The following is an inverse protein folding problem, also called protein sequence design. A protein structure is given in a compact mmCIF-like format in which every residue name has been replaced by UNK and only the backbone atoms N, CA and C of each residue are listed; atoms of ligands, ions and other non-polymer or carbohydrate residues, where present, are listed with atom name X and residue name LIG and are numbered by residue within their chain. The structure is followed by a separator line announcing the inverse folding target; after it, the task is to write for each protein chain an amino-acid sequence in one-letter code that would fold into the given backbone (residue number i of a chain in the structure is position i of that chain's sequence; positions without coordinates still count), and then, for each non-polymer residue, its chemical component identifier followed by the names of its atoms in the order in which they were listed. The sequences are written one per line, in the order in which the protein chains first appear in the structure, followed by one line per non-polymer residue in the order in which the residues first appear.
data_IF_118209384228
#
_entry.id   IF_118209384228
#
_cell.length_a   1.000
_cell.length_b   1.000
_cell.length_c   1.000
_cell.angle_alpha   90.00
_cell.angle_beta   90.00
_cell.angle_gamma   90.00
#
_symmetry.space_group_name_H-M   'P 1'
#
loop_
_entity.id
_entity.type
_entity.pdbx_description
1 polymer ?
#
# COMPACT_ATOMS: atom_id res chain seq x y z
N UNK A 1 -42.07 -0.20 -28.78
CA UNK A 1 -41.68 -2.25 -28.83
C UNK A 1 -41.03 -2.40 -27.21
N UNK A 2 -42.27 -2.81 -26.95
CA UNK A 2 -41.82 -4.17 -25.83
C UNK A 2 -40.40 -4.57 -25.82
N UNK A 3 -39.57 -5.26 -25.19
CA UNK A 3 -40.27 -6.04 -23.90
C UNK A 3 -39.48 -6.04 -22.49
N UNK A 4 -39.87 -6.44 -21.61
CA UNK A 4 -39.15 -7.07 -20.27
C UNK A 4 -38.19 -7.51 -19.61
N UNK A 5 -37.86 -7.28 -18.37
CA UNK A 5 -37.58 -7.75 -17.42
C UNK A 5 -36.32 -8.90 -17.42
N UNK A 6 -35.30 -8.29 -16.48
CA UNK A 6 -34.41 -9.29 -15.51
C UNK A 6 -34.87 -8.42 -14.37
N UNK A 7 -35.24 -9.22 -13.30
CA UNK A 7 -35.27 -9.05 -11.93
C UNK A 7 -33.95 -9.66 -11.36
N UNK A 8 -33.43 -8.17 -10.53
CA UNK A 8 -32.67 -9.13 -9.19
C UNK A 8 -33.20 -7.81 -8.11
N UNK A 9 -33.84 -8.32 -7.44
CA UNK A 9 -33.98 -8.26 -6.39
C UNK A 9 -33.28 -9.22 -5.86
N UNK A 10 -32.44 -9.60 -4.48
CA UNK A 10 -31.79 -9.65 -4.02
C UNK A 10 -29.95 -9.36 -4.43
N UNK A 11 -29.12 -8.47 -3.52
CA UNK A 11 -28.81 -8.79 -1.32
C UNK A 11 -28.64 -7.83 -1.31
N UNK A 12 -29.10 -6.88 -0.40
CA UNK A 12 -28.71 -6.37 0.93
C UNK A 12 -27.43 -7.44 1.83
N UNK A 13 -26.26 -7.78 1.38
CA UNK A 13 -25.59 -8.37 1.42
C UNK A 13 -25.27 -7.69 2.94
N UNK A 14 -25.96 -7.54 3.98
CA UNK A 14 -25.27 -6.84 5.18
C UNK A 14 -24.16 -8.01 5.85
N UNK A 15 -22.95 -7.62 5.72
CA UNK A 15 -21.85 -7.96 6.07
C UNK A 15 -22.08 -7.81 7.76
N UNK A 16 -22.37 -8.33 8.70
CA UNK A 16 -22.65 -7.56 9.66
C UNK A 16 -21.03 -8.41 10.80
N UNK A 17 -19.94 -7.43 9.96
CA UNK A 17 -18.31 -7.53 10.63
C UNK A 17 -18.57 -6.51 11.74
N UNK A 18 -18.71 -6.78 12.97
CA UNK A 18 -19.31 -6.41 14.50
C UNK A 18 -19.20 -5.12 14.70
N UNK A 19 -20.34 -4.60 14.42
CA UNK A 19 -20.90 -2.71 14.09
C UNK A 19 -20.83 -1.88 13.46
N UNK A 20 -20.86 -1.93 12.16
CA UNK A 20 -21.73 -1.05 11.19
C UNK A 20 -22.66 -1.24 9.83
N UNK A 21 -23.58 -1.03 10.19
CA UNK A 21 -24.41 -1.06 8.65
C UNK A 21 -24.22 -0.16 7.73
N UNK A 22 -24.35 -1.05 6.26
CA UNK A 22 -23.92 -0.45 4.78
C UNK A 22 -24.62 -0.34 4.58
N UNK A 23 -25.17 0.82 3.88
CA UNK A 23 -26.47 0.85 2.60
C UNK A 23 -25.77 1.27 1.11
N UNK A 24 -26.18 0.69 0.06
CA UNK A 24 -25.74 0.78 -1.33
C UNK A 24 -26.65 1.43 -2.45
N UNK A 25 -26.53 2.63 -3.12
CA UNK A 25 -27.29 3.52 -3.63
C UNK A 25 -26.73 3.46 -5.08
N UNK A 26 -27.26 3.08 -6.30
CA UNK A 26 -27.20 3.25 -7.49
C UNK A 26 -28.32 4.66 -8.18
N UNK A 27 -28.25 5.36 -8.95
CA UNK A 27 -28.85 5.81 -9.95
C UNK A 27 -29.39 5.46 -11.25
N UNK A 28 -30.61 5.06 -11.60
CA UNK A 28 -30.63 4.61 -12.82
C UNK A 28 -30.18 4.92 -14.15
N UNK A 29 -29.37 6.12 -14.09
CA UNK A 29 -28.39 6.79 -15.51
C UNK A 29 -27.33 6.96 -15.22
N UNK A 30 -26.41 6.10 -14.18
CA UNK A 30 -24.97 5.89 -14.12
C UNK A 30 -24.69 4.55 -13.54
N UNK A 31 -23.39 4.33 -14.35
CA UNK A 31 -22.75 3.08 -14.06
C UNK A 31 -21.90 2.91 -12.40
N UNK A 32 -22.13 3.69 -11.70
CA UNK A 32 -21.32 4.33 -10.70
C UNK A 32 -22.68 3.80 -9.75
N UNK A 33 -21.98 3.24 -8.20
CA UNK A 33 -22.67 2.92 -7.01
C UNK A 33 -22.37 3.56 -5.63
N UNK A 34 -22.73 4.30 -5.03
CA UNK A 34 -22.19 4.92 -4.06
C UNK A 34 -23.06 3.78 -2.79
N UNK A 35 -21.97 4.30 -1.64
CA UNK A 35 -21.42 3.16 -0.18
C UNK A 35 -21.66 4.44 1.14
N UNK A 36 -22.33 3.72 2.23
CA UNK A 36 -22.36 4.80 2.97
C UNK A 36 -22.79 3.85 4.02
N UNK A 37 -22.58 4.49 5.39
CA UNK A 37 -22.93 3.79 7.15
C UNK A 37 -23.44 4.45 7.78
N UNK A 38 -24.94 3.98 8.22
CA UNK A 38 -25.72 4.61 9.24
C UNK A 38 -25.41 5.34 10.74
N UNK A 39 -25.19 6.30 11.18
CA UNK A 39 -25.37 6.30 13.09
C UNK A 39 -26.78 7.72 12.94
N UNK A 40 -27.48 7.75 12.20
CA UNK A 40 -28.37 8.90 13.09
C UNK A 40 -30.43 8.35 12.56
N UNK A 41 -30.57 8.33 13.58
CA UNK A 41 -31.66 7.94 13.98
C UNK A 41 -32.73 9.66 14.19
N UNK A 42 -33.60 10.08 13.84
CA UNK A 42 -34.47 11.27 13.80
C UNK A 42 -35.99 10.87 13.85
N UNK A 43 -36.51 11.46 14.89
CA UNK A 43 -38.11 11.04 14.99
C UNK A 43 -38.64 12.60 15.01
N UNK A 44 -39.45 12.90 14.66
CA UNK A 44 -40.25 14.04 14.03
C UNK A 44 -41.60 14.16 15.42
N UNK A 45 -41.60 15.95 15.31
CA UNK A 45 -42.32 16.33 16.58
C UNK A 45 -42.43 17.89 16.67
N UNK A 46 -43.07 18.21 15.63
CA UNK A 46 -43.77 19.45 15.23
C UNK A 46 -42.86 20.50 14.50
N UNK A 47 -43.64 20.51 13.31
CA UNK A 47 -43.64 21.98 12.63
C UNK A 47 -43.16 23.62 12.98
N UNK A 48 -42.65 23.54 11.06
CA UNK A 48 -41.20 24.57 11.35
C UNK A 48 -40.08 24.41 11.36
N UNK A 49 -39.36 23.51 10.66
CA UNK A 49 -38.36 23.17 10.57
C UNK A 49 -37.63 24.06 9.51
N UNK A 50 -36.68 25.64 9.97
CA UNK A 50 -36.16 26.13 9.30
C UNK A 50 -34.72 24.58 9.13
N UNK A 51 -34.55 24.54 7.30
CA UNK A 51 -33.31 24.15 7.44
C UNK A 51 -32.50 24.71 7.79
N UNK A 52 -31.79 23.39 8.81
CA UNK A 52 -30.10 24.10 8.96
C UNK A 52 -29.51 24.09 7.69
N UNK A 53 -28.63 25.15 8.39
CA UNK A 53 -27.60 25.61 6.79
C UNK A 53 -27.00 23.96 6.66
N UNK A 54 -27.47 24.11 4.92
CA UNK A 54 -26.61 22.82 4.56
C UNK A 54 -25.25 22.75 4.68
N UNK A 55 -24.77 21.81 6.22
CA UNK A 55 -23.29 21.42 6.55
C UNK A 55 -23.92 19.86 6.44
N UNK A 56 -24.26 18.98 5.44
CA UNK A 56 -24.17 17.53 5.24
C UNK A 56 -22.52 17.80 4.58
N UNK A 57 -21.62 17.33 5.40
CA UNK A 57 -20.34 16.73 5.17
C UNK A 57 -20.61 15.72 3.94
N UNK A 58 -21.24 16.05 2.63
CA UNK A 58 -21.57 14.60 1.81
C UNK A 58 -20.11 14.61 0.89
N UNK A 59 -19.18 13.99 1.76
CA UNK A 59 -17.70 14.25 1.01
C UNK A 59 -18.00 12.82 0.19
N UNK A 60 -17.13 13.09 -1.66
CA UNK A 60 -17.68 12.14 -2.58
C UNK A 60 -16.26 11.59 -2.48
N UNK A 61 -16.34 9.88 -2.27
CA UNK A 61 -14.88 9.59 -2.56
C UNK A 61 -15.52 8.64 -3.85
N UNK A 62 -14.38 8.47 -4.75
CA UNK A 62 -13.94 7.74 -5.60
C UNK A 62 -12.58 6.69 -5.51
N UNK A 63 -12.88 5.06 -5.33
CA UNK A 63 -12.11 4.43 -5.30
C UNK A 63 -11.19 4.15 -6.64
N UNK A 64 -10.34 4.36 -6.70
CA UNK A 64 -9.47 4.43 -7.65
C UNK A 64 -8.33 2.80 -7.65
N UNK A 65 -9.02 1.83 -8.62
CA UNK A 65 -7.91 0.53 -8.32
C UNK A 65 -7.07 0.37 -10.08
N UNK A 66 -7.05 1.32 -10.42
CA UNK A 66 -5.90 1.15 -11.70
C UNK A 66 -5.42 2.91 -12.12
N UNK A 67 -4.44 3.47 -12.60
CA UNK A 67 -4.05 4.76 -12.98
C UNK A 67 -5.43 5.01 -13.90
N UNK A 68 -5.42 4.50 -14.63
CA UNK A 68 -6.72 4.74 -15.59
C UNK A 68 -7.88 5.49 -14.67
N UNK A 69 -8.24 5.01 -13.38
CA UNK A 69 -9.19 5.61 -12.77
C UNK A 69 -8.72 6.64 -11.89
N UNK A 70 -8.10 7.50 -11.39
CA UNK A 70 -6.77 8.15 -11.07
C UNK A 70 -6.53 9.52 -11.67
N UNK A 71 -7.86 9.93 -12.13
CA UNK A 71 -8.00 11.15 -12.93
C UNK A 71 -9.32 11.92 -12.63
N UNK A 72 -9.06 13.10 -11.91
CA UNK A 72 -10.97 13.81 -12.98
C UNK A 72 -11.31 13.69 -13.94
N UNK A 73 -12.71 14.16 -13.80
CA UNK A 73 -12.93 14.58 -15.45
C UNK A 73 -12.46 15.79 -16.15
N UNK A 74 -12.80 15.89 -17.42
CA UNK A 74 -11.41 16.99 -18.14
C UNK A 74 -12.97 17.79 -19.18
N UNK A 75 -12.98 18.73 -18.88
CA UNK A 75 -12.71 19.34 -17.73
C UNK A 75 -13.56 19.11 -16.38
N UNK A 76 -13.05 19.77 -15.36
CA UNK A 76 -13.69 18.87 -13.81
C UNK A 76 -14.80 20.02 -13.71
N UNK A 77 -16.04 19.35 -13.16
CA UNK A 77 -17.18 20.52 -12.45
C UNK A 77 -16.99 21.22 -11.63
N UNK A 78 -17.55 22.58 -11.75
CA UNK A 78 -18.00 23.49 -11.10
C UNK A 78 -18.79 22.82 -9.42
N UNK A 79 -18.27 23.39 -8.19
CA UNK A 79 -18.72 23.26 -7.14
C UNK A 79 -18.67 21.80 -6.85
N UNK A 80 -17.24 21.59 -7.23
CA UNK A 80 -16.20 19.68 -7.37
C UNK A 80 -15.60 19.56 -5.64
N UNK A 81 -16.02 18.76 -4.61
CA UNK A 81 -15.52 18.05 -3.73
C UNK A 81 -15.73 16.79 -3.30
N UNK A 82 -14.40 16.13 -4.33
CA UNK A 82 -14.00 14.74 -4.67
C UNK A 82 -13.32 14.55 -3.82
N UNK A 83 -12.97 13.41 -3.32
CA UNK A 83 -11.64 12.68 -3.23
C UNK A 83 -11.54 11.44 -4.10
N UNK A 84 -10.30 11.20 -4.54
CA UNK A 84 -10.23 10.40 -5.38
C UNK A 84 -8.74 9.40 -4.43
N UNK A 85 -9.31 8.08 -4.10
CA UNK A 85 -8.52 7.55 -3.33
C UNK A 85 -8.04 6.03 -4.12
N UNK A 86 -6.67 6.22 -3.68
CA UNK A 86 -5.09 5.23 -4.89
C UNK A 86 -4.65 4.52 -3.55
N UNK A 87 -4.97 3.08 -3.60
CA UNK A 87 -4.01 2.45 -2.75
C UNK A 87 -3.43 1.20 -3.14
N UNK A 88 -2.09 1.44 -3.08
CA UNK A 88 -1.33 0.27 -3.72
C UNK A 88 0.05 -0.13 -2.53
N UNK A 89 -0.82 -1.49 -2.00
CA UNK A 89 -0.37 -2.43 -0.69
C UNK A 89 0.89 -2.86 -1.05
N UNK A 90 1.61 -2.66 -2.10
CA UNK A 90 2.85 -2.71 -2.35
C UNK A 90 3.95 -2.19 -1.81
N UNK A 91 3.80 -0.58 -1.77
CA UNK A 91 4.05 0.39 -1.45
C UNK A 91 4.01 0.72 -0.36
N UNK A 92 5.42 1.36 0.69
CA UNK A 92 5.10 1.97 2.07
C UNK A 92 5.47 3.91 1.59
N UNK A 93 6.01 4.10 0.40
CA UNK A 93 5.59 5.60 0.52
C UNK A 93 5.41 5.67 -1.26
N UNK A 94 4.76 6.25 -1.55
CA UNK A 94 3.94 6.56 -2.94
C UNK A 94 4.77 7.99 -3.67
N UNK A 95 5.02 7.98 -4.72
CA UNK A 95 5.41 9.14 -5.38
C UNK A 95 4.37 8.74 -6.93
N UNK A 96 3.46 9.92 -6.94
CA UNK A 96 2.79 10.49 -7.65
C UNK A 96 3.02 11.36 -8.60
N UNK A 97 2.91 10.96 -10.26
CA UNK A 97 3.98 11.56 -10.94
C UNK A 97 2.34 12.19 -11.95
N UNK A 98 2.08 13.71 -12.28
CA UNK A 98 1.12 14.16 -12.53
C UNK A 98 1.53 14.51 -14.38
N UNK A 99 0.49 14.18 -15.13
CA UNK A 99 0.53 14.81 -16.49
C UNK A 99 0.59 16.13 -16.55
N UNK A 100 1.43 16.67 -17.40
CA UNK A 100 1.76 18.02 -18.32
C UNK A 100 0.50 19.05 -18.52
N UNK A 101 -0.77 18.09 -18.97
CA UNK A 101 -2.03 18.80 -19.00
C UNK A 101 -2.76 19.06 -17.72
N UNK A 102 -2.32 18.95 -16.35
CA UNK A 102 -2.54 19.08 -15.40
C UNK A 102 -2.53 20.55 -15.19
N UNK A 103 -3.94 20.83 -14.86
CA UNK A 103 -3.91 22.32 -14.42
C UNK A 103 -5.66 22.41 -13.67
N UNK A 104 -5.43 23.63 -12.73
CA UNK A 104 -6.24 24.51 -11.71
C UNK A 104 -6.49 25.83 -12.10
N UNK A 105 -7.88 26.15 -11.77
CA UNK A 105 -8.27 27.42 -11.98
C UNK A 105 -7.29 28.49 -10.56
N UNK A 106 -6.52 29.28 -11.09
CA UNK A 106 -5.88 30.20 -9.81
C UNK A 106 -6.61 30.93 -8.66
N UNK A 107 -6.52 30.18 -7.60
CA UNK A 107 -6.64 31.15 -6.40
C UNK A 107 -7.86 30.48 -5.77
N UNK A 108 -9.05 29.83 -5.85
CA UNK A 108 -10.15 29.02 -5.72
C UNK A 108 -10.22 27.38 -6.13
N UNK A 109 -9.76 27.14 -6.58
CA UNK A 109 -9.57 25.71 -7.25
C UNK A 109 -8.59 25.32 -6.90
N UNK A 110 -8.60 23.79 -6.52
CA UNK A 110 -7.13 23.21 -5.95
C UNK A 110 -7.37 21.59 -5.76
N UNK A 111 -6.25 21.12 -6.03
CA UNK A 111 -5.84 19.67 -5.68
C UNK A 111 -4.96 19.51 -4.37
N UNK A 112 -5.78 19.13 -3.05
CA UNK A 112 -5.05 18.84 -1.91
C UNK A 112 -5.00 17.43 -2.13
N UNK A 113 -3.66 16.83 -2.04
CA UNK A 113 -3.14 15.36 -1.41
C UNK A 113 -3.20 14.96 -0.18
N UNK A 114 -3.14 14.26 0.37
CA UNK A 114 -3.21 13.61 2.10
C UNK A 114 -2.58 12.35 1.31
N UNK A 115 -1.80 12.05 2.77
CA UNK A 115 -1.99 10.22 2.92
C UNK A 115 -3.10 9.36 3.48
N UNK A 116 -2.65 8.39 3.59
CA UNK A 116 -4.19 7.38 4.03
C UNK A 116 -4.29 7.56 5.96
N UNK A 117 -3.97 8.62 6.75
CA UNK A 117 -4.10 9.03 8.10
C UNK A 117 -4.85 10.19 7.71
N UNK A 118 -5.48 10.50 6.38
CA UNK A 118 -5.84 12.02 6.57
C UNK A 118 -5.15 13.24 7.27
N UNK A 119 -3.27 13.08 6.91
CA UNK A 119 -2.56 14.43 7.21
C UNK A 119 -2.50 14.81 5.74
N UNK A 120 -2.54 15.81 5.50
CA UNK A 120 -2.39 16.71 4.39
C UNK A 120 -0.53 17.00 3.95
N UNK A 121 -0.32 16.57 2.56
CA UNK A 121 0.92 16.66 2.47
C UNK A 121 1.16 17.69 1.43
N UNK A 122 0.41 18.39 0.77
CA UNK A 122 0.28 20.03 -0.17
C UNK A 122 -1.15 20.15 -0.76
N UNK A 123 -1.17 21.24 -1.04
CA UNK A 123 -2.51 21.83 -1.60
C UNK A 123 -2.02 22.78 -3.08
N UNK A 124 -2.53 22.31 -4.26
CA UNK A 124 -1.81 22.94 -5.01
C UNK A 124 -2.83 23.56 -6.01
N UNK A 125 -2.62 24.51 -7.26
CA UNK A 125 -3.35 25.00 -8.16
C UNK A 125 -3.19 25.53 -9.29
N UNK A 126 -3.63 26.10 -10.22
CA UNK A 126 -2.73 26.46 -11.31
C UNK A 126 -2.33 25.04 -11.92
N UNK A 127 -0.86 25.33 -12.34
CA UNK A 127 -0.09 24.36 -13.29
C UNK A 127 1.07 24.11 -12.25
N UNK A 128 0.90 24.11 -10.59
CA UNK A 128 2.09 23.63 -9.52
C UNK A 128 2.00 22.08 -10.10
N UNK A 129 1.08 21.48 -10.62
CA UNK A 129 1.61 19.81 -10.55
C UNK A 129 1.68 19.68 -12.09
N UNK A 130 1.81 20.47 -12.97
CA UNK A 130 2.15 19.71 -14.27
C UNK A 130 3.31 19.03 -14.57
N UNK A 131 3.34 18.05 -15.32
CA UNK A 131 4.81 17.05 -14.84
C UNK A 131 5.10 17.00 -14.12
N UNK A 132 4.73 17.55 -12.46
CA UNK A 132 5.18 17.50 -11.20
C UNK A 132 4.89 16.06 -10.41
N UNK A 133 5.34 16.00 -9.80
CA UNK A 133 5.64 14.96 -8.57
C UNK A 133 5.15 14.73 -7.25
N UNK A 134 4.46 14.51 -6.22
CA UNK A 134 4.27 14.58 -4.92
C UNK A 134 4.68 13.32 -4.39
N UNK A 135 5.53 13.43 -3.00
CA UNK A 135 5.84 12.54 -2.47
C UNK A 135 4.66 11.96 -1.11
N UNK A 136 3.54 10.86 -0.65
CA UNK A 136 3.04 10.69 -0.25
C UNK A 136 3.57 9.51 0.75
N UNK A 137 3.56 9.90 2.60
CA UNK A 137 3.97 9.00 2.92
C UNK A 137 2.84 7.94 3.17
N UNK A 138 3.13 6.03 3.41
CA UNK A 138 2.50 5.34 3.24
C UNK A 138 2.06 4.94 2.14
N UNK A 139 1.20 4.35 2.11
CA UNK A 139 0.68 3.25 1.09
C UNK A 139 -0.45 3.42 0.16
N UNK A 140 -1.32 4.66 0.69
CA UNK A 140 -2.62 5.48 0.31
C UNK A 140 -2.26 6.84 0.08
N UNK A 141 -3.00 7.33 -0.99
CA UNK A 141 -3.06 9.10 -1.27
C UNK A 141 -4.33 9.22 -1.29
N UNK A 142 -4.63 10.32 -0.58
CA UNK A 142 -6.02 10.52 -1.08
C UNK A 142 -6.02 12.03 -1.50
N UNK A 143 -6.39 12.06 -2.84
CA UNK A 143 -6.37 13.36 -3.82
C UNK A 143 -7.83 14.03 -3.93
N UNK A 144 -7.71 15.11 -2.97
CA UNK A 144 -8.96 16.03 -3.38
C UNK A 144 -8.66 17.07 -4.05
N UNK A 145 -9.84 17.21 -5.19
CA UNK A 145 -10.09 18.27 -5.98
C UNK A 145 -11.51 19.60 -5.06
N UNK A 146 -11.35 20.36 -5.07
CA UNK A 146 -12.15 21.28 -4.66
C UNK A 146 -12.31 22.31 -5.48
N UNK A 147 -13.34 22.70 -6.15
CA UNK A 147 -13.60 24.24 -7.09
C UNK A 147 -14.61 25.36 -6.80
N UNK A 148 -14.60 25.77 -6.80
CA UNK A 148 -15.56 26.80 -6.85
C UNK A 148 -16.61 26.79 -7.60
N UNK A 149 -17.91 27.87 -7.80
CA UNK A 149 -19.02 27.86 -8.76
C UNK A 149 -18.70 28.47 -10.14
N UNK A 150 -17.45 28.94 -10.10
CA UNK A 150 -17.04 29.32 -11.63
C UNK A 150 -15.46 29.25 -12.72
N UNK A 151 -15.42 28.61 -13.47
CA UNK A 151 -14.31 28.68 -14.00
C UNK A 151 -13.25 27.37 -13.52
N UNK A 152 -13.64 25.93 -14.73
CA UNK A 152 -13.08 25.42 -14.91
C UNK A 152 -11.79 25.15 -15.73
N UNK A 153 -10.71 24.41 -15.45
CA UNK A 153 -9.70 23.67 -16.31
C UNK A 153 -9.62 22.61 -16.80
N UNK A 154 -8.54 22.01 -17.07
CA UNK A 154 -8.66 20.70 -17.91
C UNK A 154 -8.76 19.88 -15.93
N UNK A 155 -7.98 19.89 -14.75
CA UNK A 155 -8.20 19.02 -13.86
C UNK A 155 -6.78 18.58 -13.42
N UNK A 156 -7.27 17.27 -12.86
CA UNK A 156 -6.03 16.57 -12.76
C UNK A 156 -6.07 15.10 -13.21
N UNK A 157 -4.58 14.44 -13.91
CA UNK A 157 -4.76 13.05 -14.25
C UNK A 157 -3.30 12.59 -14.03
N UNK A 158 -3.20 11.62 -13.63
CA UNK A 158 -2.18 11.12 -12.69
C UNK A 158 -1.61 10.01 -13.97
N UNK A 159 -0.02 10.12 -14.45
CA UNK A 159 0.31 9.29 -15.41
C UNK A 159 1.28 8.18 -14.63
N UNK A 160 1.88 8.63 -13.53
CA UNK A 160 2.68 7.12 -12.89
C UNK A 160 2.56 7.38 -11.18
N UNK A 161 2.42 6.34 -10.73
CA UNK A 161 2.53 5.76 -9.30
C UNK A 161 3.70 5.14 -9.33
N UNK A 162 4.80 5.31 -8.32
CA UNK A 162 5.71 4.69 -8.30
C UNK A 162 6.01 4.30 -6.85
N UNK A 163 6.49 2.92 -6.04
CA UNK A 163 6.82 2.73 -5.30
C UNK A 163 8.68 3.39 -5.07
N UNK A 164 8.84 4.97 -4.05
CA UNK A 164 9.66 5.05 -3.39
C UNK A 164 10.27 4.94 -2.40
N UNK A 165 9.84 3.81 -1.57
CA UNK A 165 10.91 3.11 -1.20
C UNK A 165 11.96 2.51 -1.77
N UNK A 166 13.37 2.99 -1.32
CA UNK A 166 14.02 2.28 -1.11
C UNK A 166 14.28 1.06 0.03
N UNK A 167 13.15 1.01 0.61
CA UNK A 167 13.11 -0.13 1.82
C UNK A 167 11.48 -0.68 1.61
N UNK A 168 11.33 -1.55 1.31
CA UNK A 168 10.32 -2.55 1.31
C UNK A 168 10.22 -3.38 3.16
N UNK A 169 9.12 -4.15 2.89
CA UNK A 169 8.20 -4.42 4.05
C UNK A 169 9.23 -5.99 4.27
N UNK A 170 9.27 -6.27 5.87
CA UNK A 170 9.26 -7.02 6.23
C UNK A 170 8.59 -8.45 5.48
N UNK A 171 9.29 -9.48 6.14
CA UNK A 171 9.40 -10.68 4.79
C UNK A 171 9.04 -10.76 3.23
N UNK A 172 10.16 -9.49 2.84
CA UNK A 172 10.79 -9.44 1.98
C UNK A 172 12.80 -10.07 2.03
N UNK A 173 12.77 -10.85 1.28
CA UNK A 173 14.11 -11.83 1.91
C UNK A 173 15.06 -10.60 0.91
N UNK A 174 15.10 -9.55 0.51
CA UNK A 174 15.75 -8.13 0.30
C UNK A 174 16.15 -7.59 1.72
N UNK A 175 15.71 -7.29 2.94
CA UNK A 175 15.41 -6.62 3.82
C UNK A 175 15.41 -7.28 4.80
N UNK A 176 15.40 -8.54 4.77
CA UNK A 176 15.19 -9.61 6.48
C UNK A 176 16.64 -10.00 6.18
N UNK A 177 17.51 -9.43 4.86
CA UNK A 177 19.13 -9.90 5.48
C UNK A 177 19.85 -9.05 5.14
N UNK A 178 20.92 -8.63 6.27
CA UNK A 178 22.11 -7.89 5.53
C UNK A 178 23.30 -8.78 5.71
N UNK A 179 23.84 -8.15 4.27
CA UNK A 179 24.59 -9.29 3.88
C UNK A 179 26.24 -8.54 3.77
N UNK A 180 27.08 -9.29 3.87
CA UNK A 180 28.55 -8.69 4.02
C UNK A 180 29.26 -9.41 2.68
N UNK A 181 30.28 -9.39 2.50
CA UNK A 181 31.14 -9.86 0.62
C UNK A 181 31.97 -11.19 1.75
N UNK A 182 31.93 -12.03 0.87
CA UNK A 182 32.39 -13.17 1.04
C UNK A 182 33.19 -13.83 0.09
N UNK A 183 34.12 -12.98 -0.54
CA UNK A 183 34.77 -12.34 -1.84
C UNK A 183 34.22 -13.37 -2.91
N UNK A 184 35.18 -14.50 -3.95
CA UNK A 184 34.59 -14.79 -5.02
C UNK A 184 34.49 -16.36 -4.90
N UNK A 185 33.40 -16.99 -5.74
CA UNK A 185 33.82 -18.57 -5.82
C UNK A 185 34.61 -19.04 -7.09
N UNK A 186 34.45 -19.99 -7.43
CA UNK A 186 35.92 -20.60 -8.23
C UNK A 186 35.72 -19.72 -9.86
N UNK A 187 34.64 -19.34 -10.04
CA UNK A 187 34.43 -18.70 -11.03
C UNK A 187 34.54 -17.04 -11.50
N UNK A 188 34.95 -16.59 -10.46
CA UNK A 188 35.29 -15.58 -9.98
C UNK A 188 34.32 -14.72 -9.77
N UNK A 189 32.97 -14.76 -9.45
CA UNK A 189 31.78 -14.43 -9.15
C UNK A 189 31.68 -14.02 -7.93
N UNK A 190 31.27 -12.68 -7.45
CA UNK A 190 31.25 -12.07 -6.15
C UNK A 190 30.15 -13.50 -5.29
N UNK A 191 30.40 -13.69 -4.26
CA UNK A 191 29.59 -14.32 -3.14
C UNK A 191 29.34 -13.49 -1.94
N UNK A 192 28.54 -13.61 -1.03
CA UNK A 192 28.05 -13.26 -0.02
C UNK A 192 27.29 -13.99 1.04
N UNK A 193 27.97 -13.72 2.30
CA UNK A 193 27.39 -14.10 3.60
C UNK A 193 26.21 -12.92 4.10
N UNK A 194 24.93 -14.35 4.72
CA UNK A 194 24.60 -13.22 5.85
C UNK A 194 24.73 -12.77 7.05
N UNK A 195 24.73 -11.51 7.02
CA UNK A 195 25.50 -11.06 8.71
C UNK A 195 24.80 -10.72 9.87
N UNK A 196 23.48 -10.44 9.40
CA UNK A 196 22.10 -10.28 10.18
C UNK A 196 20.62 -10.71 9.74
N UNK A 197 20.08 -11.51 9.93
CA UNK A 197 18.72 -11.69 10.19
C UNK A 197 17.52 -10.91 10.52
N UNK A 198 16.51 -10.28 9.95
CA UNK A 198 15.69 -9.05 10.35
C UNK A 198 14.50 -8.83 10.13
N UNK A 199 13.90 -10.61 9.58
CA UNK A 199 12.62 -10.91 9.19
C UNK A 199 11.77 -11.17 10.53
N UNK A 200 10.60 -11.12 10.08
CA UNK A 200 9.61 -11.68 11.58
C UNK A 200 9.77 -13.07 11.86
N UNK A 201 11.04 -14.06 11.18
CA UNK A 201 10.75 -15.26 11.34
C UNK A 201 9.33 -16.03 11.11
N UNK A 202 8.95 -17.15 12.26
CA UNK A 202 8.39 -17.92 11.66
C UNK A 202 8.82 -19.06 10.73
N UNK A 203 8.19 -19.54 9.56
CA UNK A 203 8.82 -20.62 8.78
C UNK A 203 9.85 -19.98 7.81
N UNK A 204 10.82 -20.05 7.82
CA UNK A 204 12.02 -19.03 7.14
C UNK A 204 12.65 -20.07 6.03
N UNK A 205 12.53 -20.07 4.53
CA UNK A 205 13.59 -20.20 3.93
C UNK A 205 14.12 -19.21 3.53
N UNK A 206 15.87 -19.82 3.45
CA UNK A 206 16.51 -18.87 3.17
C UNK A 206 17.25 -18.86 1.67
N UNK A 207 16.80 -18.04 0.88
CA UNK A 207 17.03 -17.73 -0.30
C UNK A 207 18.29 -18.27 -0.73
N UNK A 208 18.42 -19.06 -1.86
CA UNK A 208 19.97 -19.18 -2.59
C UNK A 208 20.65 -18.17 -3.07
N UNK A 209 19.74 -16.42 -3.56
CA UNK A 209 20.12 -15.44 -4.01
C UNK A 209 19.23 -14.25 -3.28
N UNK A 210 20.10 -13.17 -2.90
CA UNK A 210 19.55 -11.89 -2.52
C UNK A 210 19.43 -10.68 -3.60
N UNK A 211 18.91 -10.24 -4.36
CA UNK A 211 19.31 -9.34 -5.40
C UNK A 211 20.01 -9.39 -6.50
N UNK A 212 20.22 -10.89 -6.23
CA UNK A 212 20.47 -11.69 -7.70
C UNK A 212 21.61 -11.73 -7.61
N UNK A 213 22.40 -11.36 -6.29
CA UNK A 213 23.58 -12.18 -4.79
C UNK A 213 23.81 -12.93 -4.33
N UNK A 214 24.84 -13.90 -4.67
CA UNK A 214 24.72 -15.23 -4.33
C UNK A 214 25.23 -15.79 -3.00
N UNK A 215 23.92 -16.15 -2.18
CA UNK A 215 24.42 -16.05 -0.60
C UNK A 215 25.07 -17.57 -0.47
N UNK A 216 26.42 -17.74 0.12
CA UNK A 216 27.12 -18.99 0.62
C UNK A 216 27.17 -19.30 2.43
N UNK A 217 27.00 -18.38 3.09
CA UNK A 217 27.83 -18.65 4.50
C UNK A 217 26.45 -17.93 5.24
N UNK A 218 26.33 -18.66 6.38
CA UNK A 218 25.31 -17.02 8.03
C UNK A 218 26.74 -17.51 8.89
N UNK A 219 27.00 -15.81 9.19
CA UNK A 219 27.84 -15.49 9.86
C UNK A 219 27.69 -15.88 11.56
N UNK A 220 28.51 -15.74 11.95
CA UNK A 220 28.43 -15.00 13.78
C UNK A 220 27.47 -14.81 13.85
N UNK A 221 26.43 -15.41 14.56
CA UNK A 221 24.86 -14.55 15.43
C UNK A 221 23.95 -13.90 14.24
N UNK A 222 23.44 -14.18 12.99
CA UNK A 222 22.69 -13.95 12.26
C UNK A 222 21.47 -13.96 12.53
N UNK A 223 21.21 -14.96 13.27
CA UNK A 223 19.92 -15.15 13.74
C UNK A 223 19.82 -14.97 15.11
N UNK A 224 20.72 -14.77 15.48
CA UNK A 224 20.89 -14.33 16.81
C UNK A 224 19.40 -14.06 17.61
N UNK A 225 18.96 -14.46 19.07
CA UNK A 225 17.82 -14.17 19.40
C UNK A 225 16.13 -14.10 18.23
N UNK A 226 16.13 -14.77 17.54
CA UNK A 226 15.15 -14.56 16.30
C UNK A 226 13.97 -15.79 17.40
N UNK A 227 13.55 -14.76 18.16
CA UNK A 227 12.56 -15.89 18.88
C UNK A 227 11.42 -16.15 18.49
N UNK A 228 11.34 -15.62 17.29
CA UNK A 228 9.21 -16.31 16.65
C UNK A 228 10.07 -16.78 15.65
N UNK A 229 11.36 -17.02 14.78
CA UNK A 229 11.89 -18.63 14.37
C UNK A 229 10.81 -19.54 14.85
N UNK A 230 10.12 -20.17 14.17
CA UNK A 230 9.61 -22.00 13.99
C UNK A 230 10.55 -22.84 13.40
N UNK A 231 10.71 -22.61 12.28
CA UNK A 231 11.70 -23.62 11.41
C UNK A 231 12.46 -22.83 9.98
N UNK A 232 13.71 -23.33 9.94
CA UNK A 232 14.44 -22.70 8.80
C UNK A 232 14.86 -23.75 7.67
N UNK A 233 14.76 -23.43 6.32
CA UNK A 233 15.58 -24.28 5.64
C UNK A 233 16.53 -23.24 4.98
N UNK A 234 17.67 -24.14 4.75
CA UNK A 234 19.03 -23.76 4.16
C UNK A 234 19.23 -24.23 3.41
N UNK A 235 19.59 -23.10 1.96
CA UNK A 235 19.59 -23.80 0.94
C UNK A 235 20.97 -24.58 0.04
N UNK A 236 20.80 -25.18 -1.09
CA UNK A 236 22.13 -25.80 -1.00
C UNK A 236 23.42 -25.12 -1.16
N UNK A 237 23.11 -23.87 -1.86
CA UNK A 237 24.60 -22.83 -2.43
C UNK A 237 25.07 -22.56 -0.76
N UNK A 238 24.40 -22.52 0.37
CA UNK A 238 25.05 -21.94 1.32
C UNK A 238 25.99 -23.29 2.07
N UNK A 239 27.19 -22.96 2.10
CA UNK A 239 28.35 -23.89 2.71
C UNK A 239 28.91 -24.07 3.83
N UNK A 240 28.57 -22.83 4.83
CA UNK A 240 29.10 -22.39 5.87
C UNK A 240 27.77 -21.74 6.85
N UNK A 241 28.03 -22.59 8.27
CA UNK A 241 27.18 -21.96 9.24
C UNK A 241 27.54 -21.80 10.53
N UNK A 242 27.51 -19.83 10.84
CA UNK A 242 28.70 -19.72 11.77
C UNK A 242 28.68 -19.86 13.34
N UNK A 243 29.55 -19.66 14.03
CA UNK A 243 29.08 -19.62 15.58
C UNK A 243 27.78 -19.05 15.81
N UNK A 244 27.08 -19.51 17.01
CA UNK A 244 25.65 -19.10 17.68
C UNK A 244 25.05 -18.49 16.39
N UNK A 245 25.02 -18.68 15.24
CA UNK A 245 24.04 -18.24 14.16
C UNK A 245 22.60 -18.38 14.44
N UNK A 246 21.78 -19.42 15.08
CA UNK A 246 20.84 -19.20 15.78
C UNK A 246 20.72 -19.83 17.27
N UNK A 247 22.07 -18.96 17.64
CA UNK A 247 21.72 -19.18 19.11
C UNK A 247 20.58 -18.88 19.92
N UNK A 248 19.96 -18.57 21.30
CA UNK A 248 18.20 -18.44 21.67
C UNK A 248 17.34 -18.11 20.62
N UNK A 249 17.43 -19.16 19.50
CA UNK A 249 16.13 -19.01 18.82
C UNK A 249 14.81 -20.18 19.72
N UNK A 250 14.49 -19.21 20.65
CA UNK A 250 13.35 -20.47 21.23
C UNK A 250 12.43 -20.98 21.00
N UNK A 251 11.78 -20.88 19.76
CA UNK A 251 10.53 -21.58 19.03
C UNK A 251 11.68 -22.42 17.82
N UNK A 252 12.22 -21.96 17.40
CA UNK A 252 12.91 -23.34 16.53
C UNK A 252 12.97 -24.83 16.63
N UNK A 253 12.31 -25.43 16.12
CA UNK A 253 11.80 -27.07 16.37
C UNK A 253 12.14 -27.35 15.27
N UNK A 254 12.43 -26.63 14.07
CA UNK A 254 12.65 -27.42 12.81
C UNK A 254 13.89 -27.42 12.20
N UNK A 255 14.71 -27.72 11.58
CA UNK A 255 16.05 -27.25 10.52
C UNK A 255 16.62 -28.27 9.45
N UNK A 256 16.09 -27.68 8.30
CA UNK A 256 16.59 -28.33 7.45
C UNK A 256 17.60 -27.83 6.51
N UNK A 257 18.63 -28.91 6.62
CA UNK A 257 19.81 -28.45 5.98
C UNK A 257 20.06 -29.19 4.32
N UNK A 258 20.45 -28.55 3.64
CA UNK A 258 20.24 -28.30 2.29
C UNK A 258 22.17 -29.83 2.45
N UNK A 259 22.79 -30.16 1.12
CA UNK A 259 23.23 -31.04 0.96
C UNK A 259 24.97 -30.36 0.71
N UNK A 260 24.46 -28.80 0.64
CA UNK A 260 25.59 -27.72 0.27
C UNK A 260 26.42 -27.62 1.82
N UNK A 261 25.53 -27.51 3.07
CA UNK A 261 26.91 -27.01 4.31
C UNK A 261 27.81 -28.26 4.35
N UNK A 262 28.82 -27.64 4.43
CA UNK A 262 30.35 -28.79 4.70
C UNK A 262 30.62 -27.96 6.09
N UNK A 263 30.51 -27.12 6.54
CA UNK A 263 30.82 -26.59 8.02
C UNK A 263 29.69 -25.97 9.07
N UNK A 264 29.71 -26.74 9.86
CA UNK A 264 29.02 -25.87 10.94
C UNK A 264 29.77 -25.85 12.74
N UNK A 265 29.55 -24.62 12.85
CA UNK A 265 30.80 -24.15 13.81
C UNK A 265 29.99 -24.21 15.11
N UNK A 266 30.47 -24.16 16.60
CA UNK A 266 30.47 -24.16 17.99
C UNK A 266 29.02 -23.32 18.46
N UNK A 267 27.82 -24.40 19.10
CA UNK A 267 26.71 -23.36 19.18
C UNK A 267 25.38 -22.48 18.40
N UNK A 268 25.96 -23.58 16.83
CA UNK A 268 25.05 -22.92 15.78
C UNK A 268 23.58 -22.43 15.88
N UNK A 269 23.29 -23.68 16.46
CA UNK A 269 22.00 -24.00 16.94
C UNK A 269 21.34 -24.32 18.65
N UNK A 270 21.79 -23.45 19.95
CA UNK A 270 21.87 -23.59 21.08
C UNK A 270 20.91 -22.22 21.60
#
# INVERSE_FOLDING_TARGET
MKLKRITVALLAAVVTVSSFTINAFADSGSDKIAVSTENDTYSDGNEDIEMPPETSDERIYVKCTSLVDLQSDHPYEDDSDITYVYTDKSCNNLKITFSEDTEFENRYDYLTVYDGNDNEIGKYSGTELAGGSVKVPGNTAKLRLTSDGVGNCYGFKVDSVENIDNVPKQGDPEYDYILSDNGTDDDGNPIYSIEQYRGAGGNVVIPSEINGLKVTAIRYGAFKECTTLKSVTIPDSVTSIGASAFSYCRNLTSVTLSNGVTSIDWGAFC
#
